data_IF_918224864092
#
_entry.id   IF_918224864092
#
_cell.length_a   1.000
_cell.length_b   1.000
_cell.length_c   1.000
_cell.angle_alpha   90.00
_cell.angle_beta   90.00
_cell.angle_gamma   90.00
#
_symmetry.space_group_name_H-M   'P 1'
#
loop_
_entity.id
_entity.type
_entity.pdbx_description
1 polymer ?
#
# COMPACT_ATOMS: atom_id res chain seq x y z
N UNK A 1 22.33 -17.46 -19.52
CA UNK A 1 22.61 -16.02 -18.77
C UNK A 1 21.66 -16.25 -17.59
N UNK A 2 21.06 -16.05 -15.93
CA UNK A 2 20.65 -16.69 -15.30
C UNK A 2 20.00 -15.19 -15.32
N UNK A 3 18.78 -15.04 -15.04
CA UNK A 3 18.10 -13.40 -14.91
C UNK A 3 17.72 -13.52 -13.12
N UNK A 4 18.39 -13.77 -12.91
CA UNK A 4 18.41 -13.65 -11.01
C UNK A 4 17.91 -12.43 -10.89
N UNK A 5 16.74 -11.77 -9.68
CA UNK A 5 16.88 -10.40 -9.49
C UNK A 5 17.18 -10.68 -7.91
N UNK A 6 17.38 -9.69 -7.14
CA UNK A 6 18.22 -9.67 -5.83
C UNK A 6 16.99 -8.57 -5.25
N UNK A 7 16.88 -8.73 -4.01
CA UNK A 7 15.78 -8.49 -3.53
C UNK A 7 16.82 -7.07 -2.46
N UNK A 8 17.87 -7.29 -2.18
CA UNK A 8 18.63 -5.91 -1.69
C UNK A 8 18.31 -6.17 -0.03
N UNK A 9 18.09 -6.85 0.83
CA UNK A 9 17.52 -7.90 2.03
C UNK A 9 18.44 -7.46 3.22
N UNK A 10 20.08 -8.15 2.62
CA UNK A 10 21.32 -8.48 3.37
C UNK A 10 22.15 -7.23 3.55
N UNK A 11 22.77 -7.21 4.35
CA UNK A 11 23.86 -6.35 4.44
C UNK A 11 25.12 -5.68 3.62
N UNK A 12 25.56 -6.97 3.10
CA UNK A 12 26.55 -6.95 2.19
C UNK A 12 26.31 -6.29 1.02
N UNK A 13 24.67 -6.68 0.41
CA UNK A 13 24.59 -6.10 -1.19
C UNK A 13 24.29 -4.76 -0.77
N UNK A 14 23.72 -4.21 0.34
CA UNK A 14 23.37 -2.50 0.60
C UNK A 14 24.12 -2.12 0.70
N UNK A 15 25.33 -2.30 0.80
CA UNK A 15 27.13 -1.69 1.27
C UNK A 15 27.18 -1.66 -0.11
N UNK A 16 27.36 -2.59 -1.17
CA UNK A 16 27.87 -2.74 -2.34
C UNK A 16 27.06 -1.77 -3.11
N UNK A 17 25.97 -1.20 -2.67
CA UNK A 17 25.01 -0.62 -3.75
C UNK A 17 24.91 0.65 -3.03
N UNK A 18 25.34 0.92 -1.80
CA UNK A 18 25.54 2.67 -1.19
C UNK A 18 24.06 2.77 -0.89
N UNK A 19 23.81 1.65 -0.17
CA UNK A 19 22.05 1.65 0.42
C UNK A 19 21.83 2.14 1.74
N UNK A 20 21.26 2.42 2.28
CA UNK A 20 20.97 2.13 3.77
C UNK A 20 20.98 0.82 4.24
N UNK A 21 21.86 0.25 5.69
CA UNK A 21 22.15 -0.89 5.50
C UNK A 21 20.69 -1.36 6.45
N UNK A 22 20.41 -2.61 7.10
CA UNK A 22 19.49 -2.96 8.06
C UNK A 22 20.32 -3.00 9.18
N UNK A 23 21.30 -2.18 9.56
CA UNK A 23 21.91 -2.77 10.89
C UNK A 23 22.31 -0.96 11.93
N UNK A 24 22.27 -0.85 13.33
CA UNK A 24 22.52 0.16 13.68
C UNK A 24 21.64 1.22 13.72
N UNK A 25 22.16 2.32 13.05
CA UNK A 25 21.43 3.68 12.74
C UNK A 25 20.22 3.47 11.38
N UNK A 26 20.87 2.54 10.82
CA UNK A 26 20.20 2.20 9.42
C UNK A 26 18.61 1.20 9.91
N UNK A 27 18.33 0.65 11.02
CA UNK A 27 17.38 0.08 11.50
C UNK A 27 16.14 0.88 11.44
N UNK A 28 16.05 2.14 11.73
CA UNK A 28 14.70 3.17 11.76
C UNK A 28 14.53 2.88 10.52
N UNK A 29 15.03 3.46 9.21
CA UNK A 29 14.57 3.78 8.36
C UNK A 29 14.22 2.25 7.80
N UNK A 30 14.56 0.99 7.82
CA UNK A 30 14.14 -0.23 7.28
C UNK A 30 13.06 -0.75 8.27
N UNK A 31 12.60 -0.39 9.33
CA UNK A 31 11.67 -0.83 9.93
C UNK A 31 10.17 0.04 9.43
N UNK A 32 10.70 1.32 9.30
CA UNK A 32 9.53 2.86 8.96
C UNK A 32 9.20 2.05 7.30
N UNK A 33 9.59 1.31 6.57
CA UNK A 33 9.56 0.97 5.01
C UNK A 33 9.60 -0.14 4.98
N UNK A 34 9.53 -0.83 5.70
CA UNK A 34 8.53 -2.20 6.33
C UNK A 34 7.48 -2.23 6.60
N UNK A 35 7.05 -1.42 7.45
CA UNK A 35 5.52 -1.06 8.22
C UNK A 35 4.83 -0.13 7.05
N UNK A 36 5.26 0.66 6.43
CA UNK A 36 4.99 0.96 5.02
C UNK A 36 4.30 -0.09 3.73
N UNK A 37 5.17 -0.94 4.20
CA UNK A 37 5.32 -2.03 2.94
C UNK A 37 3.97 -2.79 3.35
N UNK A 38 3.37 -2.60 4.63
CA UNK A 38 2.83 -3.97 5.33
C UNK A 38 1.54 -3.29 6.13
N UNK A 39 1.32 -2.17 5.64
CA UNK A 39 0.03 -0.75 6.12
C UNK A 39 -0.78 -1.31 4.53
N UNK A 40 -1.64 -2.43 4.66
CA UNK A 40 -2.48 -2.32 3.78
C UNK A 40 -3.05 -1.56 4.09
N UNK A 41 -3.76 -0.41 2.84
CA UNK A 41 -4.34 0.92 2.87
C UNK A 41 -5.63 0.51 3.76
N UNK A 42 -5.30 1.80 5.13
CA UNK A 42 -6.51 1.68 6.27
C UNK A 42 -7.74 2.04 5.06
N UNK A 43 -8.84 0.94 4.36
CA UNK A 43 -10.15 1.39 3.71
C UNK A 43 -10.75 2.61 4.66
N UNK A 44 -10.82 3.56 4.21
CA UNK A 44 -11.97 4.32 5.21
C UNK A 44 -13.42 3.43 4.74
N UNK A 45 -14.05 3.29 5.90
CA UNK A 45 -15.53 2.31 5.50
C UNK A 45 -16.40 3.45 5.80
N UNK A 46 -16.61 4.50 6.21
CA UNK A 46 -17.45 5.56 6.13
C UNK A 46 -17.15 6.10 4.48
N UNK A 47 -16.20 6.43 3.77
CA UNK A 47 -16.17 6.68 2.76
C UNK A 47 -16.82 5.69 1.67
N UNK A 48 -16.05 4.10 2.15
CA UNK A 48 -16.82 3.38 1.27
C UNK A 48 -19.09 3.35 1.05
N UNK A 49 -19.23 3.54 2.53
CA UNK A 49 -20.53 3.50 2.55
C UNK A 49 -20.92 4.83 2.26
N UNK A 50 -20.82 5.95 2.18
CA UNK A 50 -20.85 6.82 1.71
C UNK A 50 -21.18 7.15 -0.14
N UNK A 51 -20.24 6.07 -0.41
CA UNK A 51 -20.26 5.60 -1.90
C UNK A 51 -21.41 4.93 -2.12
N UNK A 52 -21.20 3.91 -1.65
CA UNK A 52 -22.62 2.67 -1.46
C UNK A 52 -23.73 2.92 -1.43
N UNK A 53 -24.34 4.36 -0.62
CA UNK A 53 -25.31 4.87 -0.24
C UNK A 53 -25.81 5.45 -1.64
N UNK A 54 -24.97 6.76 -1.99
CA UNK A 54 -24.65 7.72 -3.01
C UNK A 54 -25.69 6.57 -4.05
N UNK A 55 -24.98 5.87 -4.49
CA UNK A 55 -25.44 5.10 -5.86
C UNK A 55 -26.20 4.25 -5.16
N UNK A 56 -27.28 3.78 -4.44
CA UNK A 56 -28.36 3.38 -4.14
C UNK A 56 -29.38 4.12 -3.79
N UNK A 57 -29.44 5.21 -3.70
CA UNK A 57 -30.64 6.50 -4.11
C UNK A 57 -30.39 7.02 -5.09
N UNK A 58 -29.35 7.00 -5.97
CA UNK A 58 -29.25 7.41 -7.25
C UNK A 58 -29.90 6.63 -8.21
N UNK A 59 -29.79 4.91 -7.91
CA UNK A 59 -30.64 3.92 -8.50
C UNK A 59 -32.14 3.88 -8.77
N UNK A 60 -32.71 4.11 -7.14
CA UNK A 60 -34.25 4.33 -6.67
C UNK A 60 -34.44 5.67 -7.53
N UNK A 61 -34.03 6.58 -7.24
CA UNK A 61 -34.62 8.14 -8.49
C UNK A 61 -34.64 7.60 -9.60
N UNK A 62 -33.97 7.20 -10.23
CA UNK A 62 -33.95 6.49 -11.80
C UNK A 62 -35.56 5.78 -12.16
N UNK A 63 -35.68 4.90 -10.91
CA UNK A 63 -37.03 3.98 -11.10
C UNK A 63 -38.68 4.98 -10.95
N UNK A 64 -38.09 5.90 -9.91
CA UNK A 64 -39.24 7.03 -9.42
C UNK A 64 -39.57 7.67 -10.99
N UNK A 65 -38.55 8.00 -12.14
CA UNK A 65 -39.05 9.07 -13.01
C UNK A 65 -39.29 8.74 -14.24
N UNK A 66 -39.22 7.40 -14.79
CA UNK A 66 -39.75 6.02 -15.63
C UNK A 66 -41.05 5.59 -15.43
N UNK A 67 -42.22 5.85 -14.14
CA UNK A 67 -42.99 5.73 -14.22
C UNK A 67 -44.26 6.83 -14.49
#
# INVERSE_FOLDING_TARGET
>A
VSGTTDNLRGLKENVIVGRLIPAGTGMAYHTSRKRQAVEEPEIDLEALRAAIAAEELASLESTEKDA
#
